data_IF_691055334089
#
_entry.id   IF_691055334089
#
_cell.length_a   1.000
_cell.length_b   1.000
_cell.length_c   1.000
_cell.angle_alpha   90.00
_cell.angle_beta   90.00
_cell.angle_gamma   90.00
#
_symmetry.space_group_name_H-M   'P 1'
#
loop_
_entity.id
_entity.type
_entity.pdbx_description
1 polymer ?
#
# COMPACT_ATOMS: atom_id res chain seq x y z
N UNK A 1 9.61 -22.10 -4.59
CA UNK A 1 8.42 -21.64 -3.99
C UNK A 1 8.70 -19.97 -3.73
N UNK A 2 8.54 -18.83 -4.82
CA UNK A 2 8.76 -17.71 -4.39
C UNK A 2 7.90 -17.07 -4.13
N UNK A 3 8.86 -16.01 -2.80
CA UNK A 3 7.82 -15.45 -1.99
C UNK A 3 7.60 -13.87 -2.33
N UNK A 4 6.63 -13.58 -1.95
CA UNK A 4 6.13 -12.34 -2.49
C UNK A 4 7.35 -11.19 -2.16
N UNK A 5 8.27 -11.22 -0.97
CA UNK A 5 9.40 -10.33 -0.72
C UNK A 5 10.17 -10.69 -1.99
N UNK A 6 10.45 -11.31 -2.60
CA UNK A 6 11.75 -11.47 -3.54
C UNK A 6 10.77 -10.88 -5.01
N UNK A 7 9.79 -10.30 -4.78
CA UNK A 7 9.59 -9.51 -5.78
C UNK A 7 10.16 -8.10 -6.11
N UNK A 8 10.19 -7.11 -7.05
CA UNK A 8 10.70 -5.92 -7.22
C UNK A 8 9.33 -4.94 -6.67
N UNK A 9 8.23 -5.74 -6.62
CA UNK A 9 7.38 -4.88 -6.37
C UNK A 9 6.45 -5.36 -5.17
N UNK A 10 6.40 -5.37 -4.06
CA UNK A 10 6.09 -6.09 -2.34
C UNK A 10 4.39 -6.01 -2.26
N UNK A 11 4.18 -4.65 -2.72
CA UNK A 11 2.28 -4.27 -2.61
C UNK A 11 1.94 -3.48 -4.06
N UNK A 12 1.18 -3.60 -4.49
CA UNK A 12 0.05 -3.30 -5.16
C UNK A 12 -0.68 -1.72 -4.99
N UNK A 13 -0.30 -1.53 -4.01
CA UNK A 13 -1.67 0.30 -3.71
C UNK A 13 -0.52 1.20 -3.55
N UNK A 14 1.04 1.45 -2.99
CA UNK A 14 1.62 2.30 -2.90
C UNK A 14 1.38 3.83 -3.91
N UNK A 15 1.37 3.24 -4.92
CA UNK A 15 0.93 4.53 -5.87
C UNK A 15 -0.15 5.13 -5.68
N UNK A 16 -1.67 4.80 -5.59
CA UNK A 16 -2.62 4.97 -4.41
C UNK A 16 -2.52 5.89 -4.02
N UNK A 17 -1.77 4.98 -2.49
CA UNK A 17 -1.90 5.51 -1.09
C UNK A 17 -0.82 7.06 -1.21
N UNK A 18 0.30 6.91 -2.08
CA UNK A 18 0.71 8.52 -2.21
C UNK A 18 0.08 9.44 -3.01
N UNK A 19 -0.48 9.25 -3.75
CA UNK A 19 -0.95 9.94 -4.75
C UNK A 19 -2.43 10.66 -3.69
N UNK A 20 -3.47 9.87 -3.35
CA UNK A 20 -4.39 10.08 -2.30
C UNK A 20 -4.19 11.03 -0.65
N UNK A 21 -2.65 10.67 -0.10
CA UNK A 21 -2.09 11.25 0.45
C UNK A 21 -1.68 12.96 0.29
N UNK A 22 -1.00 13.35 -0.64
CA UNK A 22 -0.96 14.10 -1.91
C UNK A 22 -1.80 15.26 -1.78
N UNK A 23 -3.42 14.78 -2.58
CA UNK A 23 -4.15 15.18 -3.15
C UNK A 23 -4.48 15.72 -1.74
N UNK A 24 -4.49 15.05 -0.58
CA UNK A 24 -5.37 15.30 0.53
C UNK A 24 -4.42 16.39 1.55
N UNK A 25 -3.39 17.17 0.86
CA UNK A 25 -2.19 17.73 1.37
C UNK A 25 -1.29 16.91 2.65
N UNK A 26 -1.11 15.67 2.95
CA UNK A 26 -1.06 15.39 4.06
C UNK A 26 0.29 14.79 4.08
N UNK A 27 1.82 14.95 4.88
CA UNK A 27 2.86 14.57 5.05
C UNK A 27 2.85 12.90 5.39
N UNK A 28 4.05 11.98 5.11
CA UNK A 28 3.94 10.75 5.54
C UNK A 28 3.71 11.01 6.84
N UNK A 29 4.28 11.57 8.03
CA UNK A 29 4.29 11.80 9.12
C UNK A 29 2.94 12.11 9.93
N UNK A 30 2.07 12.89 9.06
CA UNK A 30 0.63 13.17 9.62
C UNK A 30 -0.21 11.86 9.26
N UNK A 31 -0.02 10.90 8.42
CA UNK A 31 -0.77 9.63 7.85
C UNK A 31 -0.35 8.81 9.22
N UNK A 32 1.09 8.66 9.24
CA UNK A 32 1.65 7.88 10.56
C UNK A 32 0.53 8.06 11.33
N UNK A 33 0.98 9.79 12.28
CA UNK A 33 0.17 9.74 13.66
C UNK A 33 -1.23 9.56 13.28
N UNK A 34 -1.82 9.59 12.60
CA UNK A 34 -3.77 9.59 11.92
C UNK A 34 -3.39 7.99 12.10
N UNK A 35 -3.01 7.39 11.54
CA UNK A 35 -3.14 5.65 11.74
C UNK A 35 -2.65 5.22 13.16
N UNK A 36 -2.29 5.49 13.76
CA UNK A 36 -1.62 5.41 15.01
C UNK A 36 -2.95 5.56 16.00
N UNK A 37 -3.83 6.87 15.76
CA UNK A 37 -5.34 7.18 16.53
C UNK A 37 -6.17 5.88 16.54
N UNK A 38 -6.27 5.23 15.70
CA UNK A 38 -6.84 3.86 15.27
C UNK A 38 -5.91 2.45 15.72
N UNK A 39 -4.90 2.80 16.35
CA UNK A 39 -3.83 1.66 16.95
C UNK A 39 -3.45 0.92 16.12
N UNK A 40 -3.22 1.65 14.75
CA UNK A 40 -2.61 1.05 13.80
C UNK A 40 -1.28 1.44 13.26
N UNK A 41 -0.08 0.90 14.28
CA UNK A 41 1.28 1.38 13.99
C UNK A 41 1.96 1.31 12.88
N UNK A 42 1.64 2.28 12.23
CA UNK A 42 3.06 1.93 10.97
C UNK A 42 3.60 3.55 10.76
N UNK A 43 5.08 3.14 10.82
CA UNK A 43 5.89 4.55 11.22
C UNK A 43 6.23 5.76 9.71
N UNK A 44 7.05 6.77 9.86
CA UNK A 44 6.84 7.66 8.92
C UNK A 44 7.89 6.79 7.58
N UNK A 45 8.71 6.16 8.36
CA UNK A 45 9.53 5.25 7.17
C UNK A 45 9.00 4.20 6.82
N UNK A 46 7.98 3.37 7.41
CA UNK A 46 7.34 2.38 7.06
C UNK A 46 6.27 2.96 5.84
N UNK A 47 5.66 3.79 6.18
CA UNK A 47 4.90 4.81 4.87
C UNK A 47 5.45 5.00 3.56
N UNK A 48 6.52 5.58 3.79
CA UNK A 48 7.50 5.50 2.29
C UNK A 48 7.76 4.58 1.82
N UNK A 49 8.49 3.20 2.18
CA UNK A 49 8.33 2.22 1.94
C UNK A 49 6.63 1.07 1.33
N UNK A 50 5.60 2.07 2.12
CA UNK A 50 4.21 1.20 1.29
C UNK A 50 4.33 2.12 0.14
N UNK A 51 4.61 2.93 -0.13
CA UNK A 51 4.32 4.64 -1.18
C UNK A 51 5.46 3.43 -2.34
N UNK A 52 6.89 3.45 -2.18
CA UNK A 52 7.67 2.77 -3.02
C UNK A 52 7.35 1.42 -3.31
N UNK A 53 6.36 1.13 -2.99
CA UNK A 53 6.01 -0.72 -3.11
C UNK A 53 7.35 -1.29 -2.30
N UNK A 54 8.29 -0.88 -1.57
CA UNK A 54 9.31 -2.00 -1.17
C UNK A 54 9.20 -2.66 -0.11
N UNK A 55 7.87 -2.71 0.67
CA UNK A 55 7.54 -3.34 1.44
C UNK A 55 6.16 -3.86 1.25
N UNK A 56 5.02 -5.01 2.20
CA UNK A 56 4.38 -5.63 1.93
C UNK A 56 3.25 -4.73 2.96
N UNK A 57 1.82 -5.00 2.45
CA UNK A 57 0.91 -4.37 3.11
C UNK A 57 -0.24 -5.57 4.12
N UNK A 58 -0.44 -4.91 4.82
CA UNK A 58 -1.53 -6.24 5.65
C UNK A 58 -2.87 -5.66 5.33
N UNK A 59 -3.79 -6.40 5.48
CA UNK A 59 -5.19 -6.18 5.75
C UNK A 59 -5.61 -5.50 6.65
N UNK A 60 -5.25 -5.07 7.79
CA UNK A 60 -5.30 -4.10 8.72
C UNK A 60 -4.26 -2.91 8.29
N UNK A 61 -3.77 -2.85 7.99
CA UNK A 61 -3.21 -1.60 7.50
C UNK A 61 -3.36 -0.94 5.97
N UNK A 62 -4.20 -1.91 5.61
CA UNK A 62 -5.47 -1.51 4.13
C UNK A 62 -6.39 -0.73 4.06
N UNK A 63 -6.61 -1.41 5.49
CA UNK A 63 -8.46 -1.07 6.65
C UNK A 63 -8.13 0.29 6.99
N UNK A 64 -6.80 0.84 7.68
CA UNK A 64 -6.42 1.92 8.43
C UNK A 64 -6.13 2.76 7.19
N UNK A 65 -5.32 2.54 6.31
CA UNK A 65 -5.18 3.58 5.19
C UNK A 65 -6.63 4.07 4.17
N UNK A 66 -7.72 3.14 3.91
CA UNK A 66 -8.87 3.19 3.86
C UNK A 66 -9.70 4.40 4.61
N UNK A 67 -9.86 3.94 5.55
CA UNK A 67 -9.98 4.52 6.83
C UNK A 67 -9.80 6.41 6.68
N UNK A 68 -8.50 6.14 6.97
CA UNK A 68 -7.50 7.68 7.23
C UNK A 68 -7.56 8.44 5.62
N UNK A 69 -7.43 8.12 4.61
CA UNK A 69 -7.65 8.41 3.34
C UNK A 69 -9.10 8.26 2.74
N UNK A 70 -10.03 7.99 3.78
CA UNK A 70 -11.28 8.68 3.13
C UNK A 70 -11.52 8.00 1.20
N UNK A 71 -10.99 6.81 1.51
CA UNK A 71 -11.17 5.89 -0.09
C UNK A 71 -11.76 4.58 -0.12
N UNK A 72 -12.48 4.01 -0.61
CA UNK A 72 -13.29 2.77 -0.15
C UNK A 72 -11.65 1.83 -0.65
N UNK A 73 -11.97 0.55 -0.75
CA UNK A 73 -10.70 -0.03 -0.39
C UNK A 73 -10.73 -0.26 -2.27
N UNK A 74 -11.66 -1.03 -2.79
CA UNK A 74 -11.89 -1.01 -4.53
C UNK A 74 -10.80 -0.13 -5.10
N UNK A 75 -11.13 1.09 -4.59
CA UNK A 75 -10.10 2.15 -5.18
C UNK A 75 -8.54 2.09 -5.24
N UNK A 76 -8.16 1.45 -4.07
CA UNK A 76 -6.87 1.01 -4.00
C UNK A 76 -6.28 0.13 -5.02
N UNK A 77 -6.78 -0.61 -5.73
CA UNK A 77 -6.45 -1.47 -7.01
C UNK A 77 -6.69 -1.02 -8.69
N UNK A 78 -7.11 0.74 -8.85
CA UNK A 78 -7.87 1.07 -10.01
C UNK A 78 -6.77 0.80 -11.36
N UNK A 79 -5.28 0.94 -10.58
CA UNK A 79 -4.11 0.88 -11.27
C UNK A 79 -3.58 -0.68 -12.09
N UNK A 80 -4.21 -1.63 -11.61
CA UNK A 80 -4.39 -2.91 -11.78
C UNK A 80 -4.65 -3.24 -13.36
N UNK A 81 -3.22 -3.43 -13.92
CA UNK A 81 -3.51 -3.50 -15.72
C UNK A 81 -3.40 -5.41 -15.61
N UNK A 82 -4.37 -5.66 -16.30
CA UNK A 82 -3.54 -7.39 -16.60
C UNK A 82 -2.32 -7.33 -16.64
N UNK A 83 -1.38 -6.47 -16.90
CA UNK A 83 -0.01 -6.65 -17.23
C UNK A 83 1.25 -6.45 -16.14
N UNK A 84 0.10 -5.98 -15.12
CA UNK A 84 0.83 -5.75 -13.64
C UNK A 84 0.75 -6.82 -12.65
N UNK A 85 -0.03 -7.61 -13.41
CA UNK A 85 -0.35 -9.33 -12.75
C UNK A 85 0.18 -10.33 -13.45
N UNK A 86 1.47 -9.89 -13.80
CA UNK A 86 3.05 -10.84 -13.65
C UNK A 86 3.25 -11.75 -12.77
N UNK A 87 2.85 -12.31 -11.91
CA UNK A 87 3.18 -13.30 -11.10
C UNK A 87 3.43 -14.18 -11.98
N UNK A 88 4.22 -14.07 -12.39
CA UNK A 88 5.46 -15.11 -13.44
C UNK A 88 4.68 -16.42 -13.23
N UNK A 89 3.83 -16.78 -14.22
CA UNK A 89 2.94 -18.39 -14.44
C UNK A 89 4.02 -19.23 -14.65
N UNK A 90 5.29 -19.44 -14.27
CA UNK A 90 6.23 -20.28 -14.15
C UNK A 90 6.41 -21.02 -13.02
N UNK A 91 5.33 -20.26 -11.60
CA UNK A 91 5.66 -21.12 -10.83
C UNK A 91 4.34 -22.00 -10.55
N UNK A 92 3.71 -21.97 -11.48
CA UNK A 92 2.64 -23.04 -11.01
C UNK A 92 2.63 -24.51 -11.96
N UNK A 93 3.91 -24.86 -12.29
CA UNK A 93 4.38 -26.47 -12.45
C UNK A 93 5.07 -26.93 -11.79
#
# INVERSE_FOLDING_TARGET
>A
MARIIEYETKNLIGPIVRKTRLEKHMSQQELSAKLETMAIYICRGSISRIEDQSRTVTDIELYGLSKILNIPLEKFFIEINEESLNFDSKALV
#
